data_IF_324374230036
#
_entry.id   IF_324374230036
#
_cell.length_a   1.000
_cell.length_b   1.000
_cell.length_c   1.000
_cell.angle_alpha   90.00
_cell.angle_beta   90.00
_cell.angle_gamma   90.00
#
_symmetry.space_group_name_H-M   'P 1'
#
loop_
_entity.id
_entity.type
_entity.pdbx_description
1 polymer ?
#
# COMPACT_ATOMS: atom_id res chain seq x y z
N UNK A 1 1.29 5.98 12.48
CA UNK A 1 0.17 4.49 13.43
C UNK A 1 -0.29 3.64 12.29
N UNK A 2 -0.95 4.05 11.35
CA UNK A 2 -1.09 2.83 10.35
C UNK A 2 -0.41 2.09 9.95
N UNK A 3 0.90 2.15 9.58
CA UNK A 3 2.04 1.02 9.04
C UNK A 3 2.42 0.21 10.38
N UNK A 4 2.62 0.59 11.49
CA UNK A 4 3.26 0.35 12.67
C UNK A 4 1.85 -1.48 12.50
N UNK A 5 1.02 -0.98 12.66
CA UNK A 5 -0.04 -1.77 12.81
C UNK A 5 -0.41 -2.88 12.29
N UNK A 6 0.12 -2.42 10.75
CA UNK A 6 -0.19 -3.71 9.20
C UNK A 6 0.86 -4.17 9.55
N UNK A 7 2.65 -3.34 9.67
CA UNK A 7 3.25 -4.83 10.13
C UNK A 7 3.05 -6.04 11.29
N UNK A 8 2.61 -5.13 12.38
CA UNK A 8 2.20 -6.23 13.04
C UNK A 8 0.92 -7.24 12.46
N UNK A 9 0.19 -6.66 11.76
CA UNK A 9 -1.22 -7.94 11.51
C UNK A 9 -0.08 -9.07 10.15
N UNK A 10 0.92 -8.60 9.45
CA UNK A 10 1.78 -9.05 8.55
C UNK A 10 2.23 -9.86 9.37
N UNK A 11 2.76 -9.79 10.40
CA UNK A 11 3.73 -10.62 11.33
C UNK A 11 2.76 -11.93 12.23
N UNK A 12 1.67 -11.47 12.61
CA UNK A 12 0.67 -12.24 13.07
C UNK A 12 0.12 -13.23 11.98
N UNK A 13 -0.38 -13.19 10.97
CA UNK A 13 -0.47 -13.85 9.76
C UNK A 13 0.45 -14.55 9.02
N UNK A 14 1.98 -14.49 9.72
CA UNK A 14 2.78 -14.97 8.78
C UNK A 14 3.03 -14.46 7.42
N UNK A 15 2.99 -13.36 7.15
CA UNK A 15 3.20 -13.16 5.77
C UNK A 15 4.29 -12.15 5.51
N UNK A 16 5.20 -11.93 7.12
CA UNK A 16 5.83 -10.75 6.86
C UNK A 16 7.24 -10.75 5.86
N UNK A 17 7.83 -11.85 5.96
CA UNK A 17 8.79 -12.37 4.85
C UNK A 17 7.96 -12.14 3.56
N UNK A 18 7.09 -12.26 3.29
CA UNK A 18 6.99 -11.88 1.73
C UNK A 18 7.01 -10.03 1.30
N UNK A 19 7.48 -9.34 2.60
CA UNK A 19 7.09 -7.77 2.57
C UNK A 19 8.62 -7.39 2.54
N UNK A 20 8.33 -6.36 2.27
CA UNK A 20 9.57 -5.13 2.90
C UNK A 20 8.71 -3.76 2.36
N UNK A 21 9.30 -3.17 4.02
CA UNK A 21 9.29 -1.76 3.45
C UNK A 21 9.78 -0.31 2.74
N UNK A 22 9.19 0.22 2.68
CA UNK A 22 10.06 1.78 2.30
C UNK A 22 10.58 1.13 0.95
N UNK A 23 9.82 0.18 -0.14
CA UNK A 23 10.37 0.06 -1.31
C UNK A 23 10.84 1.08 -2.35
N UNK A 24 11.53 1.67 -2.61
CA UNK A 24 11.80 2.57 -4.02
C UNK A 24 12.12 1.74 -5.12
N UNK A 25 10.75 1.99 -5.79
CA UNK A 25 10.18 0.76 -7.22
C UNK A 25 10.56 1.41 -8.06
N UNK A 26 10.87 2.47 -8.65
CA UNK A 26 10.77 3.14 -9.55
C UNK A 26 12.99 3.64 -9.69
N UNK A 27 13.60 3.19 -11.18
CA UNK A 27 14.82 3.25 -11.26
C UNK A 27 15.57 4.46 -11.27
N UNK A 28 14.83 6.11 -11.17
CA UNK A 28 15.04 7.17 -11.67
C UNK A 28 13.94 8.29 -10.89
N UNK A 29 12.89 7.76 -10.00
CA UNK A 29 12.27 8.44 -9.36
C UNK A 29 12.36 7.71 -7.86
N UNK A 30 12.21 9.20 -6.90
CA UNK A 30 12.32 8.55 -5.08
C UNK A 30 10.79 7.77 -4.79
N UNK A 31 9.93 7.71 -5.29
CA UNK A 31 8.77 7.10 -5.16
C UNK A 31 9.16 6.08 -4.12
N UNK A 32 8.17 5.52 -3.33
CA UNK A 32 8.37 4.44 -2.41
C UNK A 32 6.84 3.79 -2.18
N UNK A 33 6.87 2.50 -1.96
CA UNK A 33 5.58 1.84 -1.30
C UNK A 33 5.43 1.76 0.23
N UNK A 34 4.95 2.02 1.21
CA UNK A 34 5.15 1.74 2.19
C UNK A 34 5.05 0.07 2.37
N UNK A 35 4.71 -0.69 2.01
CA UNK A 35 5.14 -2.32 2.04
C UNK A 35 4.93 -2.35 0.24
N UNK A 36 6.03 -3.84 0.17
CA UNK A 36 6.10 -4.11 -1.62
C UNK A 36 6.50 -5.85 -1.16
N UNK A 37 5.87 -6.45 -1.66
CA UNK A 37 6.24 -7.90 -1.98
C UNK A 37 6.44 -7.93 -3.50
N UNK A 38 8.07 -8.25 -3.99
CA UNK A 38 8.80 -7.85 -4.81
C UNK A 38 7.71 -9.24 -5.59
N UNK A 39 8.14 -10.43 -5.27
CA UNK A 39 7.76 -11.77 -5.77
C UNK A 39 6.50 -11.81 -6.17
N UNK A 40 5.05 -10.77 -5.42
CA UNK A 40 4.05 -10.86 -6.14
C UNK A 40 3.53 -9.75 -7.01
N UNK A 41 4.54 -8.81 -6.58
CA UNK A 41 4.67 -7.64 -7.28
C UNK A 41 3.21 -6.99 -6.89
N UNK A 42 2.91 -7.21 -5.56
CA UNK A 42 1.92 -6.00 -4.70
C UNK A 42 2.36 -5.24 -4.04
N UNK A 43 1.67 -3.79 -4.23
CA UNK A 43 2.55 -3.18 -3.36
C UNK A 43 0.77 -2.32 -2.40
N UNK A 44 1.45 -2.40 -0.74
CA UNK A 44 0.57 -1.49 -0.17
C UNK A 44 0.88 0.20 0.37
N UNK A 45 0.18 0.67 0.55
CA UNK A 45 0.03 2.04 0.62
C UNK A 45 -1.30 2.55 1.52
N UNK A 46 -0.23 3.13 3.22
CA UNK A 46 -1.55 3.31 4.38
C UNK A 46 -1.58 4.91 4.51
N UNK A 47 -2.94 4.96 3.79
CA UNK A 47 -3.42 6.87 3.89
C UNK A 47 -3.59 7.22 5.18
N UNK A 48 -2.51 7.32 6.04
CA UNK A 48 -3.10 8.23 7.07
C UNK A 48 -3.32 9.88 7.22
N UNK A 49 -3.83 9.94 8.27
CA UNK A 49 -3.81 11.54 8.60
C UNK A 49 -5.32 11.96 7.14
N UNK A 50 -6.03 10.90 6.90
CA UNK A 50 -6.98 11.08 5.80
C UNK A 50 -7.61 12.56 6.36
N UNK A 51 -7.97 12.46 7.28
CA UNK A 51 -9.45 14.00 7.70
C UNK A 51 -8.53 15.23 6.87
N UNK A 52 -7.19 15.22 7.34
CA UNK A 52 -6.71 16.30 7.43
C UNK A 52 -5.76 16.29 6.37
N UNK A 53 -4.93 15.59 5.72
CA UNK A 53 -4.09 15.87 4.95
C UNK A 53 -4.33 15.50 3.63
N UNK A 54 -5.85 15.30 3.48
CA UNK A 54 -6.01 15.23 2.28
C UNK A 54 -6.51 16.31 0.89
N UNK A 55 -6.79 17.33 1.79
CA UNK A 55 -7.33 18.18 0.91
C UNK A 55 -6.22 19.15 0.47
N UNK A 56 -4.96 19.32 1.41
CA UNK A 56 -4.07 19.58 0.67
C UNK A 56 -3.44 19.10 -1.13
N UNK A 57 -3.41 17.70 -0.46
CA UNK A 57 -2.78 16.79 -1.23
C UNK A 57 -3.32 16.28 -2.63
N UNK A 58 -4.91 16.62 -2.53
CA UNK A 58 -6.05 16.49 -3.58
C UNK A 58 -6.38 17.38 -4.44
N UNK A 59 -5.56 19.06 -4.29
CA UNK A 59 -4.93 19.63 -5.77
C UNK A 59 -3.56 20.06 -6.22
N UNK A 60 -3.42 20.61 -7.08
CA UNK A 60 -2.08 21.20 -7.39
C UNK A 60 -1.37 20.18 -7.68
N UNK A 61 0.11 20.00 -7.49
CA UNK A 61 1.07 19.33 -7.48
C UNK A 61 1.27 17.71 -6.92
N UNK A 62 0.13 18.08 -5.98
CA UNK A 62 0.60 16.64 -4.82
C UNK A 62 -0.46 15.83 -5.11
N UNK A 63 -1.71 16.37 -5.66
CA UNK A 63 -2.22 15.09 -6.47
C UNK A 63 -2.02 15.21 -8.16
N UNK A 64 -1.64 15.59 -8.74
CA UNK A 64 -1.03 15.26 -10.07
C UNK A 64 0.66 13.91 -9.39
N UNK A 65 1.67 14.40 -8.56
CA UNK A 65 2.29 13.96 -8.09
C UNK A 65 2.22 12.20 -7.94
N UNK A 66 1.27 11.96 -7.39
CA UNK A 66 0.25 10.71 -6.74
C UNK A 66 -0.12 10.00 -7.85
N UNK A 67 -0.56 10.68 -9.07
CA UNK A 67 -1.06 10.15 -10.40
C UNK A 67 0.04 9.64 -11.16
N UNK A 68 0.67 10.46 -11.39
CA UNK A 68 1.72 10.20 -11.51
C UNK A 68 2.92 9.16 -11.42
N UNK A 69 2.93 8.71 -9.63
CA UNK A 69 3.28 7.97 -9.32
C UNK A 69 2.06 6.35 -9.06
N UNK A 70 1.36 6.82 -9.04
CA UNK A 70 0.51 5.45 -9.52
C UNK A 70 0.52 5.00 -11.14
N UNK A 71 0.67 5.68 -11.75
CA UNK A 71 0.49 5.21 -13.16
C UNK A 71 1.96 4.81 -13.65
N UNK A 72 2.74 5.03 -13.11
CA UNK A 72 4.26 4.72 -13.23
C UNK A 72 4.32 3.32 -12.25
N UNK A 73 3.71 3.18 -11.42
CA UNK A 73 3.51 1.70 -10.84
C UNK A 73 2.95 0.93 -11.45
N UNK A 74 1.39 1.07 -11.88
CA UNK A 74 1.29 0.41 -13.31
C UNK A 74 2.01 -0.37 -14.52
N UNK A 75 2.58 0.96 -14.97
CA UNK A 75 3.65 0.41 -16.20
C UNK A 75 4.46 -0.93 -15.73
N UNK A 76 5.01 -0.49 -14.65
CA UNK A 76 5.97 -1.20 -13.88
C UNK A 76 5.45 -2.69 -13.06
N UNK A 77 4.46 -2.67 -13.66
CA UNK A 77 3.46 -4.02 -13.34
C UNK A 77 3.16 -4.31 -11.61
N UNK A 78 2.71 -3.58 -10.77
CA UNK A 78 2.93 -3.25 -9.82
C UNK A 78 1.33 -3.34 -9.72
N UNK A 79 0.82 -3.54 -8.56
CA UNK A 79 -1.03 -3.92 -8.25
C UNK A 79 -0.75 -3.20 -6.91
N UNK A 80 -1.35 -1.87 -6.54
CA UNK A 80 -1.14 -1.06 -5.37
C UNK A 80 -2.40 -1.20 -4.72
N UNK A 81 -2.48 -1.42 -3.59
CA UNK A 81 -3.83 -1.10 -2.52
C UNK A 81 -3.05 -0.67 -1.85
N UNK A 82 -4.17 0.35 -1.53
CA UNK A 82 -4.37 1.43 -0.81
C UNK A 82 -5.65 1.11 0.33
N UNK A 83 -4.85 1.67 1.64
CA UNK A 83 -5.62 1.45 2.55
C UNK A 83 -5.92 2.50 3.97
N UNK A 84 -6.89 3.08 4.27
CA UNK A 84 -6.82 4.13 5.48
C UNK A 84 -6.25 3.76 6.72
N UNK A 85 -6.15 4.29 7.90
CA UNK A 85 -5.93 3.76 8.70
C UNK A 85 -6.96 2.71 9.53
N UNK A 86 -7.85 3.23 9.42
CA UNK A 86 -9.00 2.37 9.68
C UNK A 86 -9.11 1.16 9.55
N UNK A 87 -8.99 1.03 7.99
CA UNK A 87 -9.18 -0.07 7.10
C UNK A 87 -7.90 -1.44 8.08
N UNK A 88 -6.97 -0.53 8.42
CA UNK A 88 -5.90 -1.64 8.49
C UNK A 88 -6.57 -2.08 10.06
N UNK A 89 -6.43 -0.52 10.95
CA UNK A 89 -7.05 -0.96 12.21
C UNK A 89 -8.14 -2.05 12.88
N UNK A 90 -9.10 -2.05 11.54
CA UNK A 90 -10.10 -3.53 11.46
C UNK A 90 -10.10 -4.55 10.78
N UNK A 91 -9.07 -4.68 10.17
CA UNK A 91 -8.56 -5.73 10.05
C UNK A 91 -8.88 -6.24 8.53
N UNK A 92 -9.70 -5.26 8.12
CA UNK A 92 -9.59 -5.35 6.08
C UNK A 92 -8.53 -5.42 5.30
N UNK A 93 -7.65 -4.74 5.83
CA UNK A 93 -6.45 -4.39 4.88
C UNK A 93 -5.73 -5.69 5.03
N UNK A 94 -5.43 -6.75 5.94
CA UNK A 94 -4.57 -7.73 5.75
C UNK A 94 -5.65 -8.80 5.50
N UNK A 95 -6.70 -8.98 6.04
CA UNK A 95 -7.83 -9.97 5.50
C UNK A 95 -7.60 -9.79 3.49
N UNK A 96 -7.82 -8.31 2.83
CA UNK A 96 -7.36 -8.52 1.81
C UNK A 96 -6.18 -9.14 1.33
N UNK A 97 -5.23 -8.80 1.71
CA UNK A 97 -3.84 -8.52 1.56
C UNK A 97 -3.34 -10.37 1.75
N UNK A 98 -3.87 -11.06 2.60
CA UNK A 98 -3.30 -12.42 2.54
C UNK A 98 -4.69 -12.94 1.80
N UNK A 99 -5.71 -13.09 1.24
CA UNK A 99 -6.01 -13.22 0.46
C UNK A 99 -5.61 -13.30 -0.56
N UNK A 100 -4.83 -12.37 -1.45
CA UNK A 100 -4.04 -12.30 -2.38
C UNK A 100 -2.65 -12.30 -2.60
N UNK A 101 -2.11 -12.73 -1.76
CA UNK A 101 -0.96 -13.78 -1.53
C UNK A 101 -0.86 -15.19 -1.51
N UNK A 102 -2.11 -15.57 -0.60
CA UNK A 102 -2.74 -17.11 -1.00
C UNK A 102 -3.19 -17.25 -2.83
N UNK A 103 -3.12 -16.44 -3.45
CA UNK A 103 -3.92 -16.73 -4.99
C UNK A 103 -5.51 -16.38 -5.12
N UNK A 104 -5.62 -16.00 -4.34
CA UNK A 104 -7.32 -15.15 -4.14
C UNK A 104 -7.34 -13.98 -4.49
N UNK A 105 -8.64 -13.59 -4.07
CA UNK A 105 -9.36 -11.72 -4.24
C UNK A 105 -9.60 -11.10 -2.99
N UNK A 106 -9.21 -10.30 -2.99
CA UNK A 106 -9.10 -8.91 -2.11
C UNK A 106 -10.92 -9.46 -1.88
N UNK A 107 -11.45 -9.24 -0.74
CA UNK A 107 -12.94 -9.52 -0.27
C UNK A 107 -13.52 -8.15 -0.95
N UNK A 108 -15.00 -8.20 -1.13
CA UNK A 108 -15.54 -7.12 -1.18
C UNK A 108 -16.09 -6.79 -0.05
N UNK A 109 -16.43 -5.17 -0.05
CA UNK A 109 -17.04 -4.75 1.30
C UNK A 109 -18.54 -5.03 1.18
#
# INVERSE_FOLDING_TARGET
VGEEAFLLHLRLHGLQQHFVQELAFHPERNWRFDFASEQHRIAVEIEGGTLYGKSRHSKGTGFEGDCRKYNAAAALGWSVYRFSTAMVTSGEAIACIAELIGGGKCPEA
#
